data_IF_742088656155
#
_entry.id   IF_742088656155
#
_cell.length_a   1.000
_cell.length_b   1.000
_cell.length_c   1.000
_cell.angle_alpha   90.00
_cell.angle_beta   90.00
_cell.angle_gamma   90.00
#
_symmetry.space_group_name_H-M   'P 1'
#
loop_
_entity.id
_entity.type
_entity.pdbx_description
1 polymer ?
#
# COMPACT_ATOMS: atom_id res chain seq x y z
N UNK A 1 0.71 4.97 7.97
CA UNK A 1 1.30 4.38 6.90
C UNK A 1 0.76 5.22 5.44
N UNK A 2 -0.19 4.21 5.15
CA UNK A 2 -1.01 4.85 4.08
C UNK A 2 -1.59 6.90 3.95
N UNK A 3 -2.10 7.11 4.76
CA UNK A 3 -2.33 8.57 4.85
C UNK A 3 -1.47 9.15 3.91
N UNK A 4 0.26 8.83 4.90
CA UNK A 4 1.15 9.51 4.64
C UNK A 4 2.02 9.31 3.31
N UNK A 5 1.44 8.32 2.43
CA UNK A 5 1.61 7.89 1.60
C UNK A 5 1.04 9.00 0.10
N UNK A 6 -0.26 8.88 0.47
CA UNK A 6 -1.15 9.82 -0.26
C UNK A 6 -1.10 10.83 -0.29
N UNK A 7 -0.79 12.01 1.06
CA UNK A 7 -0.68 13.30 1.33
C UNK A 7 0.18 13.69 1.31
N UNK A 8 1.29 12.95 2.12
CA UNK A 8 2.91 13.56 2.24
C UNK A 8 2.94 14.66 2.97
N UNK A 9 1.70 15.08 3.60
CA UNK A 9 1.76 16.08 4.31
C UNK A 9 2.46 16.31 5.96
N UNK A 10 3.46 16.83 6.11
CA UNK A 10 4.06 17.16 7.46
C UNK A 10 3.37 18.05 7.98
N UNK A 11 3.72 18.38 9.66
CA UNK A 11 2.70 18.96 10.37
C UNK A 11 3.20 20.53 10.70
N UNK A 12 4.23 20.66 10.15
CA UNK A 12 4.96 21.95 9.67
C UNK A 12 5.05 22.64 8.52
N UNK A 13 4.75 22.10 7.66
CA UNK A 13 4.32 22.85 6.06
C UNK A 13 3.40 23.06 6.00
N UNK A 14 2.88 24.09 5.05
CA UNK A 14 1.23 24.85 4.72
C UNK A 14 1.09 23.24 3.74
N UNK A 15 2.37 23.11 2.95
CA UNK A 15 2.11 22.19 1.04
C UNK A 15 3.24 20.54 1.73
N UNK A 16 2.51 19.81 0.80
CA UNK A 16 3.03 18.40 0.71
C UNK A 16 4.61 18.42 0.62
N UNK A 17 4.86 17.35 1.16
CA UNK A 17 6.57 17.32 1.20
C UNK A 17 7.22 16.38 -0.04
N UNK A 18 7.64 17.27 -1.36
CA UNK A 18 7.83 16.26 -2.40
C UNK A 18 6.79 15.68 -3.41
N UNK A 19 5.61 16.78 -3.55
CA UNK A 19 4.14 16.55 -4.22
C UNK A 19 4.42 15.62 -5.37
N UNK A 20 5.15 16.08 -6.22
CA UNK A 20 6.01 14.64 -7.50
C UNK A 20 6.02 13.20 -6.79
N UNK A 21 6.09 13.28 -5.36
CA UNK A 21 6.30 11.45 -4.84
C UNK A 21 4.93 11.39 -4.09
N UNK A 22 4.12 12.29 -4.05
CA UNK A 22 3.08 11.05 -3.91
C UNK A 22 2.54 10.25 -4.82
N UNK A 23 2.13 9.01 -4.11
CA UNK A 23 1.61 7.48 -4.82
C UNK A 23 -0.15 7.39 -4.96
N UNK A 24 -0.62 7.10 -6.46
CA UNK A 24 -1.81 6.74 -6.03
C UNK A 24 -2.09 5.77 -4.89
N UNK A 25 -3.68 5.57 -4.99
CA UNK A 25 -3.95 4.42 -3.87
C UNK A 25 -3.66 3.08 -4.70
N UNK A 26 -3.95 3.19 -5.73
CA UNK A 26 -3.61 1.75 -6.60
C UNK A 26 -2.28 1.36 -6.01
N UNK A 27 -1.24 1.96 -6.20
CA UNK A 27 0.28 1.93 -5.75
C UNK A 27 0.58 1.96 -4.21
N UNK A 28 -0.30 2.67 -3.97
CA UNK A 28 -0.51 2.41 -1.72
C UNK A 28 -0.55 0.60 -1.71
N UNK A 29 -1.67 0.65 -2.05
CA UNK A 29 -2.42 -0.95 -1.89
C UNK A 29 -1.52 -1.98 -2.34
N UNK A 30 -0.32 -1.82 -3.41
CA UNK A 30 0.66 -2.79 -4.12
C UNK A 30 1.72 -2.41 -2.94
N UNK A 31 1.78 -1.60 -2.84
CA UNK A 31 2.70 -0.78 -2.19
C UNK A 31 2.99 -2.18 -0.33
N UNK A 32 1.88 -1.43 0.23
CA UNK A 32 1.68 -2.62 1.36
C UNK A 32 1.18 -4.08 0.73
N UNK A 33 0.94 -4.59 -0.23
CA UNK A 33 0.54 -5.68 -0.12
C UNK A 33 1.85 -6.37 -0.91
N UNK A 34 1.19 -6.53 -2.22
CA UNK A 34 2.57 -7.57 -2.96
C UNK A 34 4.23 -7.44 -2.94
N UNK A 35 4.28 -6.04 -2.96
CA UNK A 35 5.78 -5.60 -3.21
C UNK A 35 6.20 -5.74 -2.02
N UNK A 36 5.41 -5.83 -0.67
CA UNK A 36 6.00 -6.04 0.58
C UNK A 36 6.19 -7.44 0.95
N UNK A 37 5.03 -8.17 0.55
CA UNK A 37 5.72 -9.15 0.47
C UNK A 37 6.97 -10.02 -0.27
N UNK A 38 7.67 -9.45 -1.58
CA UNK A 38 7.97 -9.61 -2.15
C UNK A 38 9.88 -9.14 -1.48
N UNK A 39 9.54 -7.67 -1.10
CA UNK A 39 10.49 -7.54 -0.25
C UNK A 39 10.59 -8.57 1.59
N UNK A 40 10.03 -9.35 1.57
CA UNK A 40 10.24 -10.48 2.80
C UNK A 40 10.64 -11.57 2.26
N UNK A 41 10.56 -11.95 0.78
CA UNK A 41 10.81 -13.17 0.15
C UNK A 41 9.68 -14.05 0.52
N UNK A 42 8.40 -13.30 1.03
CA UNK A 42 6.99 -14.33 0.64
C UNK A 42 6.23 -14.19 -0.28
N UNK A 43 6.13 -13.16 -1.34
CA UNK A 43 5.39 -13.25 -2.68
C UNK A 43 4.65 -14.60 -3.23
N UNK A 44 5.10 -15.48 -3.09
CA UNK A 44 5.29 -17.09 -3.26
C UNK A 44 3.86 -17.71 -1.94
N UNK A 45 3.97 -16.83 -0.71
CA UNK A 45 3.29 -17.51 -0.03
C UNK A 45 1.64 -16.69 0.08
N UNK A 46 2.35 -15.55 0.11
CA UNK A 46 1.21 -14.35 0.59
C UNK A 46 1.36 -12.88 -0.43
N UNK A 47 0.66 -11.76 -0.58
CA UNK A 47 1.03 -10.39 -0.43
C UNK A 47 -0.41 -10.44 -2.09
N UNK A 48 -1.43 -11.64 -2.77
CA UNK A 48 -1.79 -11.44 -3.56
C UNK A 48 -2.95 -12.73 -3.60
N UNK A 49 -4.04 -12.49 -3.86
CA UNK A 49 -5.25 -13.15 -3.89
C UNK A 49 -5.01 -14.01 -5.40
N UNK A 50 -4.30 -15.40 -4.61
CA UNK A 50 -3.72 -16.19 -6.21
C UNK A 50 -4.22 -17.72 -5.28
N UNK A 51 -4.16 -18.85 -6.41
CA UNK A 51 -4.73 -20.33 -5.71
C UNK A 51 -3.20 -20.40 -5.55
N UNK A 52 -3.07 -21.04 -4.50
CA UNK A 52 -1.44 -21.99 -3.70
C UNK A 52 -0.96 -20.96 -2.93
N UNK A 53 -1.76 -19.41 -2.75
CA UNK A 53 -1.33 -18.75 -1.39
C UNK A 53 -2.24 -18.71 -0.44
N UNK A 54 -1.87 -18.04 1.10
CA UNK A 54 -2.58 -17.77 1.88
C UNK A 54 -3.66 -17.04 1.87
N UNK A 55 -5.09 -17.11 2.26
CA UNK A 55 -6.25 -16.45 2.15
C UNK A 55 -6.31 -15.48 3.41
N UNK A 56 -5.00 -14.44 3.09
CA UNK A 56 -4.91 -13.51 4.28
C UNK A 56 -5.76 -12.04 3.05
N UNK A 57 -7.27 -11.55 3.81
CA UNK A 57 -7.68 -10.61 3.24
C UNK A 57 -8.48 -10.23 4.50
N UNK A 58 -8.86 -8.73 3.59
CA UNK A 58 -9.75 -8.37 4.63
C UNK A 58 -11.33 -7.79 3.85
N UNK A 59 -12.12 -8.03 4.80
CA UNK A 59 -13.31 -7.55 3.69
C UNK A 59 -13.88 -6.15 4.11
N UNK A 60 -14.20 -5.04 3.17
CA UNK A 60 -14.55 -3.70 2.99
C UNK A 60 -16.12 -3.95 3.63
N UNK A 61 -16.34 -2.46 3.66
CA UNK A 61 -18.08 -2.27 3.46
C UNK A 61 -18.17 -1.18 1.73
N UNK A 62 -17.22 -0.74 1.68
CA UNK A 62 -16.77 0.30 0.04
C UNK A 62 -15.84 0.18 -0.25
N UNK A 63 -15.22 0.39 -1.51
CA UNK A 63 -14.14 0.43 -2.63
C UNK A 63 -13.30 1.05 -1.99
N UNK A 64 -12.06 1.34 -2.01
CA UNK A 64 -10.71 1.49 -1.57
C UNK A 64 -10.18 2.07 -2.56
#
# INVERSE_FOLDING_TARGET
>A
GMWTTLTRQPRWLAEPLHPAQIITREEAIRLYTINNAWLTFEEKQKGSLEAGKLADFIVLDRDI
#
